data_IF_523044063059
#
_entry.id   IF_523044063059
#
_cell.length_a   1.000
_cell.length_b   1.000
_cell.length_c   1.000
_cell.angle_alpha   90.00
_cell.angle_beta   90.00
_cell.angle_gamma   90.00
#
_symmetry.space_group_name_H-M   'P 1'
#
loop_
_entity.id
_entity.type
_entity.pdbx_description
1 polymer ?
#
# COMPACT_ATOMS: atom_id res chain seq x y z
N UNK A 1 -54.32 40.16 -41.85
CA UNK A 1 -53.92 39.68 -40.98
C UNK A 1 -53.89 38.27 -41.00
N UNK A 2 -52.88 37.80 -41.17
CA UNK A 2 -51.94 36.71 -41.35
C UNK A 2 -51.43 36.18 -40.31
N UNK A 3 -51.37 35.41 -39.41
CA UNK A 3 -51.15 34.71 -38.41
C UNK A 3 -49.98 33.85 -38.69
N UNK A 4 -48.52 34.03 -38.78
CA UNK A 4 -47.37 33.11 -38.52
C UNK A 4 -47.14 32.25 -37.22
N UNK A 5 -48.22 31.01 -37.22
CA UNK A 5 -47.06 30.21 -36.00
C UNK A 5 -46.03 29.55 -36.26
N UNK A 6 -45.27 29.97 -36.07
CA UNK A 6 -43.72 29.14 -36.05
C UNK A 6 -43.48 28.15 -35.08
N UNK A 7 -44.42 27.06 -35.29
CA UNK A 7 -43.27 25.58 -34.68
C UNK A 7 -42.32 25.48 -34.19
N UNK A 8 -42.06 25.85 -32.98
CA UNK A 8 -40.64 25.59 -32.68
C UNK A 8 -40.59 23.57 -32.67
N UNK A 9 -40.01 23.01 -33.68
CA UNK A 9 -39.16 21.43 -33.29
C UNK A 9 -38.87 21.56 -32.23
N UNK A 10 -38.98 20.88 -31.05
CA UNK A 10 -38.16 20.49 -29.74
C UNK A 10 -37.37 19.30 -30.63
N UNK A 11 -36.34 19.02 -30.36
CA UNK A 11 -35.33 18.27 -30.63
C UNK A 11 -35.15 17.43 -29.60
N UNK A 12 -35.72 16.41 -29.13
CA UNK A 12 -35.72 15.68 -28.06
C UNK A 12 -34.37 14.40 -27.64
N UNK A 13 -34.06 13.90 -28.72
CA UNK A 13 -33.25 13.02 -29.33
C UNK A 13 -31.40 13.12 -28.23
N UNK A 14 -31.18 14.54 -28.68
CA UNK A 14 -29.68 14.68 -28.37
C UNK A 14 -29.45 14.45 -26.69
N UNK A 15 -30.36 14.41 -26.24
CA UNK A 15 -30.65 14.90 -24.28
C UNK A 15 -30.05 13.87 -23.66
N UNK A 16 -30.83 12.59 -24.51
CA UNK A 16 -31.15 11.17 -23.94
C UNK A 16 -30.22 10.23 -24.30
N UNK A 17 -29.42 10.36 -25.06
CA UNK A 17 -28.78 9.49 -25.93
C UNK A 17 -27.34 9.97 -24.90
N UNK A 18 -26.82 11.29 -24.69
CA UNK A 18 -25.68 11.90 -23.75
C UNK A 18 -25.94 11.18 -22.11
N UNK A 19 -27.08 11.19 -22.08
CA UNK A 19 -27.78 10.70 -20.68
C UNK A 19 -27.52 9.36 -20.43
N UNK A 20 -28.01 8.44 -21.42
CA UNK A 20 -27.82 7.39 -21.15
C UNK A 20 -26.22 6.82 -21.56
N UNK A 21 -25.48 7.31 -22.52
CA UNK A 21 -24.27 7.30 -22.43
C UNK A 21 -23.57 7.23 -21.14
N UNK A 22 -23.64 8.29 -19.97
CA UNK A 22 -23.67 8.85 -18.86
C UNK A 22 -23.51 7.78 -17.83
N UNK A 23 -25.11 6.93 -17.97
CA UNK A 23 -25.11 6.21 -16.97
C UNK A 23 -24.38 4.72 -16.78
N UNK A 24 -24.58 4.51 -18.58
CA UNK A 24 -23.77 3.15 -18.95
C UNK A 24 -22.00 3.16 -18.92
N UNK A 25 -21.74 4.65 -18.65
CA UNK A 25 -20.16 5.11 -17.98
C UNK A 25 -19.92 4.76 -16.59
N UNK A 26 -21.15 5.27 -15.86
CA UNK A 26 -21.05 5.07 -14.50
C UNK A 26 -21.17 3.88 -14.15
N UNK A 27 -22.06 2.87 -14.34
CA UNK A 27 -22.09 1.48 -14.11
C UNK A 27 -21.09 0.87 -14.68
N UNK A 28 -20.04 1.13 -15.88
CA UNK A 28 -19.05 0.46 -15.84
C UNK A 28 -18.33 0.52 -15.39
N UNK A 29 -18.31 2.11 -14.66
CA UNK A 29 -16.75 2.55 -13.51
C UNK A 29 -17.09 1.27 -12.30
N UNK A 30 -18.89 1.38 -12.11
CA UNK A 30 -18.90 1.03 -10.52
C UNK A 30 -18.69 -0.70 -10.70
N UNK A 31 -18.97 -1.39 -11.87
CA UNK A 31 -18.19 -2.98 -12.29
C UNK A 31 -16.64 -3.38 -11.93
N UNK A 32 -15.84 -2.21 -12.72
CA UNK A 32 -14.76 -2.33 -12.33
C UNK A 32 -14.40 -1.98 -10.98
N UNK A 33 -14.70 -0.83 -10.42
CA UNK A 33 -14.66 -0.54 -8.69
C UNK A 33 -14.56 -2.20 -7.90
N UNK A 34 -16.03 -2.66 -8.51
CA UNK A 34 -15.82 -3.92 -7.44
C UNK A 34 -15.49 -5.14 -8.18
N UNK A 35 -14.74 -5.42 -9.01
CA UNK A 35 -14.09 -6.46 -9.52
C UNK A 35 -12.89 -6.05 -9.31
N UNK A 36 -12.21 -4.87 -8.82
CA UNK A 36 -11.03 -4.36 -8.59
C UNK A 36 -10.92 -4.68 -6.91
N UNK A 37 -11.98 -4.25 -6.40
CA UNK A 37 -12.03 -4.51 -4.83
C UNK A 37 -12.54 -5.79 -4.71
N UNK A 38 -13.08 -6.91 -5.22
CA UNK A 38 -12.81 -8.03 -5.17
C UNK A 38 -11.33 -9.03 -5.35
N UNK A 39 -10.98 -8.58 -6.47
CA UNK A 39 -9.50 -9.08 -6.47
C UNK A 39 -8.51 -8.45 -5.06
N UNK A 40 -8.47 -6.80 -4.56
CA UNK A 40 -7.99 -6.08 -3.57
C UNK A 40 -7.99 -7.52 -2.10
N UNK A 41 -9.30 -8.19 -2.22
CA UNK A 41 -9.49 -8.60 -0.72
C UNK A 41 -9.18 -10.04 -1.26
N UNK A 42 -9.18 -11.01 -2.16
CA UNK A 42 -8.76 -12.00 -2.28
C UNK A 42 -6.96 -12.17 -2.47
N UNK A 43 -6.35 -10.97 -2.59
CA UNK A 43 -5.21 -11.35 -2.56
C UNK A 43 -4.80 -10.82 -0.94
N UNK A 44 -5.89 -9.87 -0.04
CA UNK A 44 -5.41 -9.46 0.98
C UNK A 44 -5.53 -11.00 2.30
N UNK A 45 -6.58 -11.24 1.84
CA UNK A 45 -6.52 -12.67 2.33
C UNK A 45 -5.65 -13.85 2.23
N UNK A 46 -5.25 -13.87 1.32
CA UNK A 46 -4.10 -14.65 0.66
C UNK A 46 -2.50 -14.21 1.30
N UNK A 47 -2.49 -12.66 1.62
CA UNK A 47 -1.68 -12.28 1.92
C UNK A 47 -1.44 -12.50 3.46
N UNK A 48 -2.76 -12.34 4.11
CA UNK A 48 -2.70 -13.02 5.47
C UNK A 48 -2.70 -14.24 6.00
N UNK A 49 -2.89 -14.96 5.27
CA UNK A 49 -2.41 -16.94 5.05
C UNK A 49 -1.39 -16.81 5.44
N UNK A 50 -0.47 -16.04 4.20
CA UNK A 50 1.09 -16.45 4.03
C UNK A 50 1.73 -16.32 5.00
N UNK A 51 1.01 -14.99 5.76
CA UNK A 51 1.83 -14.06 6.48
C UNK A 51 2.11 -14.93 7.90
N UNK A 52 1.06 -15.66 8.25
CA UNK A 52 0.80 -16.95 9.37
C UNK A 52 1.83 -17.97 8.33
N UNK A 53 2.56 -18.39 8.10
CA UNK A 53 3.09 -19.22 7.48
C UNK A 53 4.49 -19.15 7.89
N UNK A 54 5.74 -20.41 7.62
CA UNK A 54 7.37 -20.45 8.24
C UNK A 54 7.81 -19.45 6.92
N UNK A 55 8.89 -19.10 7.30
CA UNK A 55 10.08 -18.09 6.83
C UNK A 55 9.95 -18.18 5.28
N UNK A 56 10.39 -19.94 4.93
CA UNK A 56 10.31 -20.66 3.74
C UNK A 56 9.59 -20.53 2.70
N UNK A 57 7.83 -20.60 3.06
CA UNK A 57 6.77 -20.30 2.18
C UNK A 57 6.48 -18.67 2.06
N UNK A 58 7.14 -18.01 3.08
CA UNK A 58 6.67 -16.32 2.72
C UNK A 58 7.86 -16.15 1.86
N UNK A 59 8.75 -16.96 1.84
CA UNK A 59 10.41 -16.32 0.76
C UNK A 59 9.38 -16.84 -0.43
N UNK A 60 9.48 -18.03 -0.83
CA UNK A 60 8.82 -18.61 -1.90
C UNK A 60 7.51 -17.80 -2.64
N UNK A 61 6.61 -17.44 -1.39
CA UNK A 61 5.72 -15.81 -1.87
C UNK A 61 5.99 -15.17 -2.40
N UNK A 62 7.18 -14.20 -1.86
CA UNK A 62 7.68 -13.12 -2.33
C UNK A 62 8.48 -13.58 -3.71
N UNK A 63 9.36 -14.29 -4.05
CA UNK A 63 9.59 -14.97 -5.42
C UNK A 63 8.61 -14.85 -6.27
N UNK A 64 7.30 -15.91 -6.00
CA UNK A 64 6.61 -15.78 -7.24
C UNK A 64 5.99 -14.34 -7.26
N UNK A 65 5.82 -13.77 -6.70
CA UNK A 65 5.10 -12.21 -6.92
C UNK A 65 6.23 -11.40 -7.75
N UNK A 66 7.76 -11.35 -7.58
CA UNK A 66 8.59 -10.68 -7.61
C UNK A 66 8.39 -11.00 -9.36
N UNK A 67 8.55 -12.12 -9.22
CA UNK A 67 8.18 -12.71 -11.09
C UNK A 67 6.95 -12.53 -11.95
N UNK A 68 6.03 -12.29 -11.15
CA UNK A 68 4.53 -12.04 -11.62
C UNK A 68 5.20 -10.31 -11.70
N UNK A 69 5.64 -9.73 -11.27
CA UNK A 69 5.44 -8.04 -11.17
C UNK A 69 6.69 -8.22 -12.27
N UNK A 70 7.78 -8.31 -12.60
CA UNK A 70 8.74 -8.30 -13.49
C UNK A 70 9.32 -9.88 -14.56
N UNK A 71 8.42 -9.82 -15.26
CA UNK A 71 8.27 -10.79 -15.71
C UNK A 71 9.42 -10.74 -17.25
N UNK A 72 10.06 -9.43 -16.89
CA UNK A 72 11.61 -9.61 -18.13
C UNK A 72 12.55 -9.70 -17.48
N UNK A 73 12.75 -9.84 -16.25
CA UNK A 73 14.02 -10.61 -15.57
C UNK A 73 14.03 -11.96 -15.74
N UNK A 74 15.35 -12.15 -16.11
CA UNK A 74 16.16 -13.20 -15.89
C UNK A 74 15.77 -14.34 -14.73
N UNK A 75 16.10 -15.52 -14.44
CA UNK A 75 15.82 -15.94 -13.52
C UNK A 75 16.97 -15.66 -12.46
N UNK A 76 18.08 -15.58 -13.12
CA UNK A 76 19.41 -15.22 -12.18
C UNK A 76 19.12 -14.33 -11.71
N UNK A 77 18.58 -12.71 -12.24
CA UNK A 77 18.60 -11.22 -11.73
C UNK A 77 17.46 -11.70 -10.36
N UNK A 78 16.51 -12.47 -10.51
CA UNK A 78 15.11 -12.48 -10.02
C UNK A 78 15.88 -13.42 -8.24
N UNK A 79 17.01 -14.41 -8.73
CA UNK A 79 17.53 -14.61 -7.68
C UNK A 79 18.32 -13.90 -6.79
N UNK A 80 19.27 -12.89 -7.59
CA UNK A 80 20.13 -12.11 -7.06
C UNK A 80 19.36 -11.04 -6.07
N UNK A 81 18.55 -10.25 -6.98
CA UNK A 81 17.28 -9.23 -6.10
C UNK A 81 16.15 -10.03 -5.44
N UNK A 82 16.38 -11.27 -4.89
CA UNK A 82 15.27 -12.46 -4.02
C UNK A 82 16.23 -12.05 -2.58
N UNK A 83 14.52 -12.00 -1.95
CA UNK A 83 14.53 -11.91 -0.73
C UNK A 83 14.84 -13.55 0.23
N UNK A 84 16.08 -13.93 0.69
CA UNK A 84 16.44 -15.23 1.19
C UNK A 84 15.51 -15.47 2.29
N UNK A 85 15.00 -16.79 2.13
CA UNK A 85 14.26 -17.30 3.96
C UNK A 85 15.30 -16.34 4.80
N UNK A 86 16.86 -17.28 5.06
CA UNK A 86 17.33 -16.53 6.29
C UNK A 86 16.96 -15.43 6.50
N UNK A 87 16.99 -14.17 6.03
CA UNK A 87 16.77 -12.39 6.17
C UNK A 87 15.26 -12.75 6.97
N UNK A 88 14.02 -13.61 6.60
CA UNK A 88 12.77 -13.49 7.34
C UNK A 88 12.84 -13.59 8.53
N UNK A 89 12.21 -12.93 9.60
CA UNK A 89 12.18 -13.33 11.02
C UNK A 89 10.54 -14.15 11.13
N UNK A 90 10.75 -15.37 11.76
CA UNK A 90 9.69 -16.11 11.87
C UNK A 90 8.39 -15.55 12.47
N UNK A 91 7.74 -14.87 11.72
CA UNK A 91 6.50 -13.99 12.00
C UNK A 91 5.04 -15.19 12.65
N UNK A 92 5.29 -15.86 11.75
CA UNK A 92 3.90 -16.53 12.37
C UNK A 92 3.67 -17.18 13.75
N UNK A 93 4.78 -17.17 14.89
CA UNK A 93 4.65 -17.13 16.04
C UNK A 93 3.34 -16.21 16.99
N UNK A 94 3.49 -14.93 16.36
CA UNK A 94 2.40 -14.04 16.39
C UNK A 94 1.07 -14.35 16.85
N UNK A 95 0.83 -14.65 17.68
CA UNK A 95 -0.37 -15.19 18.61
C UNK A 95 -1.88 -14.17 18.42
N UNK A 96 -1.20 -12.99 17.84
CA UNK A 96 -2.43 -11.52 17.98
C UNK A 96 -2.66 -11.41 16.47
N UNK A 97 -4.18 -10.93 16.67
CA UNK A 97 -4.34 -10.88 14.84
C UNK A 97 -3.54 -9.39 14.47
N UNK A 98 -3.18 -9.71 13.13
CA UNK A 98 -2.35 -9.14 12.33
C UNK A 98 -2.59 -7.61 11.88
N UNK A 99 -3.90 -6.70 12.69
CA UNK A 99 -3.90 -5.38 12.63
C UNK A 99 -3.33 -4.35 12.90
N UNK A 100 -3.37 -3.02 12.99
CA UNK A 100 -2.87 -2.03 13.00
C UNK A 100 -2.77 -1.70 14.03
N UNK A 101 -3.88 -2.35 15.24
CA UNK A 101 -3.83 -1.64 16.86
C UNK A 101 -2.80 -3.06 17.18
N UNK A 102 -2.51 -4.10 16.92
CA UNK A 102 -1.15 -5.10 17.40
C UNK A 102 0.07 -4.91 16.99
N UNK A 103 0.20 -3.41 16.12
CA UNK A 103 1.39 -3.49 14.87
C UNK A 103 2.42 -3.33 15.83
N UNK A 104 2.64 -2.12 16.64
CA UNK A 104 3.15 -2.02 17.91
C UNK A 104 4.19 -3.20 18.71
N UNK A 105 3.05 -4.00 19.35
CA UNK A 105 3.27 -5.08 19.43
C UNK A 105 4.06 -6.28 18.86
N UNK A 106 3.88 -6.42 17.54
CA UNK A 106 4.09 -6.75 16.99
C UNK A 106 5.36 -6.56 16.26
N UNK A 107 6.28 -5.55 16.71
CA UNK A 107 7.19 -4.75 15.99
C UNK A 107 7.80 -4.92 17.10
N UNK A 108 8.01 -4.59 18.48
CA UNK A 108 8.90 -5.18 19.75
C UNK A 108 8.84 -6.39 19.48
N UNK A 109 7.96 -7.45 19.49
CA UNK A 109 8.11 -9.06 19.46
C UNK A 109 9.52 -9.61 18.48
N UNK A 110 9.05 -8.75 17.14
CA UNK A 110 10.42 -9.23 15.90
C UNK A 110 11.45 -8.65 16.15
N UNK A 111 11.11 -7.04 15.65
CA UNK A 111 12.35 -6.09 15.76
C UNK A 111 12.69 -4.80 17.02
N UNK A 112 12.80 -6.25 18.00
CA UNK A 112 13.55 -4.82 19.18
C UNK A 112 14.22 -3.99 18.90
N UNK A 113 13.83 -2.41 19.40
CA UNK A 113 14.78 -1.35 19.06
C UNK A 113 15.68 -1.46 20.48
N UNK A 114 16.88 -1.11 19.77
CA UNK A 114 18.50 -0.67 20.60
C UNK A 114 18.11 0.31 21.73
N UNK A 115 17.97 0.08 23.14
CA UNK A 115 18.01 0.94 23.97
C UNK A 115 18.80 2.45 23.36
N UNK A 116 19.82 1.95 23.40
CA UNK A 116 20.50 3.30 22.95
C UNK A 116 20.66 3.28 21.12
N UNK A 117 20.12 4.43 20.73
CA UNK A 117 21.01 4.53 19.15
C UNK A 117 21.61 4.89 18.54
N UNK A 118 21.95 4.05 17.56
CA UNK A 118 23.38 4.90 16.88
C UNK A 118 23.41 6.43 16.87
N UNK A 119 24.48 6.81 17.29
CA UNK A 119 25.32 8.26 17.08
C UNK A 119 25.39 8.75 15.13
N UNK A 120 24.81 7.39 15.01
CA UNK A 120 25.35 7.69 13.33
C UNK A 120 24.15 8.11 12.74
N UNK A 121 23.79 9.34 11.69
CA UNK A 121 22.34 9.97 11.55
C UNK A 121 22.35 8.97 9.54
N UNK A 122 20.75 9.28 10.16
CA UNK A 122 20.26 8.46 8.66
C UNK A 122 20.37 7.07 8.32
N UNK A 123 20.41 6.47 9.70
CA UNK A 123 20.62 5.19 9.92
C UNK A 123 19.02 4.39 9.87
N UNK A 124 18.10 3.94 9.24
CA UNK A 124 17.08 3.92 9.86
C UNK A 124 16.98 2.23 10.28
N UNK A 125 16.62 2.17 11.56
CA UNK A 125 16.39 1.07 12.26
C UNK A 125 15.16 0.08 12.04
N UNK A 126 14.00 0.37 11.14
CA UNK A 126 13.05 -0.08 11.05
C UNK A 126 12.40 0.83 9.66
N UNK A 127 12.53 -0.41 8.49
CA UNK A 127 11.95 0.70 7.17
C UNK A 127 10.17 -0.28 7.15
N UNK A 128 9.44 0.75 7.14
CA UNK A 128 8.28 -0.05 6.57
C UNK A 128 7.28 0.50 5.48
N UNK A 129 6.96 -0.26 4.52
CA UNK A 129 6.73 -0.43 3.19
C UNK A 129 4.97 -0.14 3.63
N UNK A 130 4.16 0.48 2.75
CA UNK A 130 3.14 1.07 2.92
C UNK A 130 2.46 1.14 1.47
N UNK A 131 1.24 0.54 1.41
CA UNK A 131 0.35 0.90 -0.10
C UNK A 131 -0.25 2.14 -0.69
N UNK A 132 -0.04 3.10 0.08
CA UNK A 132 -0.53 4.07 -0.18
C UNK A 132 -0.22 5.31 1.17
N UNK A 133 -0.45 6.29 1.18
CA UNK A 133 -0.02 7.56 2.14
C UNK A 133 -0.58 7.41 3.42
N UNK A 134 -2.16 7.39 3.25
CA UNK A 134 -3.00 7.14 4.43
C UNK A 134 -2.50 6.29 5.12
N UNK A 135 -2.51 4.59 4.57
CA UNK A 135 -2.14 3.92 5.45
C UNK A 135 -0.37 4.09 6.13
N UNK A 136 0.34 4.80 5.33
CA UNK A 136 1.60 4.86 5.87
C UNK A 136 1.32 6.37 7.49
N UNK A 137 0.48 7.02 7.62
CA UNK A 137 0.40 7.95 8.47
C UNK A 137 -0.29 7.05 9.52
N UNK A 138 -1.03 6.25 9.48
CA UNK A 138 -1.89 5.66 10.30
C UNK A 138 -0.53 4.43 11.06
N UNK A 139 0.30 4.03 10.34
CA UNK A 139 1.29 3.04 10.90
C UNK A 139 2.03 3.71 11.66
N UNK A 140 2.60 5.27 11.05
CA UNK A 140 3.35 6.19 11.77
C UNK A 140 3.34 6.40 13.16
N UNK A 141 1.84 6.58 12.99
CA UNK A 141 1.25 7.05 14.49
C UNK A 141 1.08 6.21 15.54
N UNK A 142 0.64 4.69 15.12
CA UNK A 142 1.12 3.74 15.88
C UNK A 142 2.43 3.40 16.59
N UNK A 143 3.33 3.44 15.50
CA UNK A 143 4.89 3.32 15.83
C UNK A 143 5.44 4.31 16.91
N UNK A 144 4.84 5.40 16.87
CA UNK A 144 5.63 6.87 17.80
C UNK A 144 5.49 5.88 18.89
N UNK A 145 4.79 5.40 19.57
CA UNK A 145 4.90 4.61 20.63
C UNK A 145 5.41 3.84 21.35
N UNK A 146 6.62 3.27 20.16
CA UNK A 146 7.78 2.28 20.17
C UNK A 146 9.10 3.17 20.59
N UNK A 147 8.99 4.80 20.35
CA UNK A 147 10.25 5.64 20.32
C UNK A 147 10.65 5.70 21.89
N UNK A 148 12.31 5.17 21.73
CA UNK A 148 12.38 5.50 23.48
C UNK A 148 12.98 6.71 24.05
N UNK A 149 13.04 7.21 23.10
CA UNK A 149 13.27 9.11 23.29
C UNK A 149 12.66 9.69 22.13
N UNK A 150 11.38 10.53 22.32
CA UNK A 150 10.77 11.24 21.18
C UNK A 150 11.51 12.45 20.94
N UNK A 151 12.37 13.20 21.62
CA UNK A 151 13.62 14.41 21.26
C UNK A 151 14.46 13.86 20.12
N UNK A 152 15.15 12.31 20.02
CA UNK A 152 16.41 11.68 19.80
C UNK A 152 16.09 11.06 18.62
N UNK A 153 14.64 10.21 18.54
CA UNK A 153 14.09 9.26 17.63
C UNK A 153 12.97 10.07 17.11
N UNK A 154 12.57 9.48 15.51
CA UNK A 154 11.24 9.83 14.89
C UNK A 154 10.83 9.07 13.89
N UNK A 155 9.75 9.13 14.20
CA UNK A 155 9.36 8.36 12.46
C UNK A 155 8.74 9.27 11.89
N UNK A 156 9.77 9.51 10.58
CA UNK A 156 9.50 9.40 9.09
C UNK A 156 8.56 9.09 8.62
N UNK A 157 7.49 10.01 7.53
CA UNK A 157 7.16 10.01 6.77
C UNK A 157 7.43 9.88 5.46
N UNK A 158 7.70 8.96 4.31
CA UNK A 158 8.31 9.29 3.32
C UNK A 158 7.51 8.63 1.97
N UNK A 159 7.00 9.87 1.69
CA UNK A 159 5.77 9.62 0.43
C UNK A 159 5.66 11.19 -0.65
N UNK A 160 6.22 10.40 -1.84
CA UNK A 160 6.68 11.41 -2.94
C UNK A 160 5.41 12.64 -3.01
N UNK A 161 4.16 12.30 -3.08
CA UNK A 161 3.18 13.63 -2.87
C UNK A 161 3.75 14.61 -1.90
N UNK A 162 3.97 14.42 -1.11
CA UNK A 162 3.67 15.54 -0.01
C UNK A 162 5.33 16.00 0.76
N UNK A 163 6.43 15.52 0.07
CA UNK A 163 7.80 15.41 -0.22
C UNK A 163 8.59 15.99 -1.06
N UNK A 164 9.37 16.32 -1.88
CA UNK A 164 10.40 16.28 -2.61
C UNK A 164 11.68 15.19 -2.55
N UNK A 165 12.14 14.35 -3.03
CA UNK A 165 13.08 13.83 -2.77
C UNK A 165 14.26 14.51 -2.28
N UNK A 166 14.65 15.94 -2.44
CA UNK A 166 15.75 16.59 -1.42
C UNK A 166 15.46 16.39 -0.37
N UNK A 167 13.82 17.11 0.13
CA UNK A 167 13.76 16.98 1.41
C UNK A 167 13.95 16.28 2.28
N UNK A 168 13.46 14.96 1.63
CA UNK A 168 13.59 13.25 2.06
C UNK A 168 14.77 13.11 2.34
N UNK A 169 15.70 13.20 1.41
CA UNK A 169 17.26 13.32 1.89
C UNK A 169 18.09 13.73 2.53
N UNK A 170 17.54 15.14 3.43
CA UNK A 170 17.73 15.99 4.02
C UNK A 170 17.09 15.66 5.25
N UNK A 171 16.38 15.11 5.33
CA UNK A 171 15.40 14.12 6.93
C UNK A 171 16.11 13.14 6.86
N UNK A 172 16.59 12.31 6.18
CA UNK A 172 17.62 11.51 6.60
C UNK A 172 19.26 11.41 6.93
N UNK A 173 19.69 12.74 6.84
CA UNK A 173 21.12 13.06 7.35
C UNK A 173 21.32 13.84 8.32
#
# INVERSE_FOLDING_TARGET
AQSDDEQALAVPDAVDAATQKKRKRREHAKTQRRKKAAVRQEQSEAALTVAQQPSDIQADFLRTTQRKAFPKLSDLELQETGVPAACMAETYTFERERTLEHMSAFVRQFFPLPDTLSSECGAPHVLVVAGNAQRAADIARVLRVLLPNPKTTHVGKLFARHFKVEEQDAWLR
#
